data_IF_428245167273
#
_entry.id   IF_428245167273
#
_cell.length_a   1.000
_cell.length_b   1.000
_cell.length_c   1.000
_cell.angle_alpha   90.00
_cell.angle_beta   90.00
_cell.angle_gamma   90.00
#
_symmetry.space_group_name_H-M   'P 1'
#
loop_
_entity.id
_entity.type
_entity.pdbx_description
1 polymer ?
#
# COMPACT_ATOMS: atom_id res chain seq x y z
N UNK A 1 9.51 6.82 6.26
CA UNK A 1 8.41 6.43 6.06
C UNK A 1 7.39 6.65 5.38
N UNK A 2 6.79 5.32 4.70
CA UNK A 2 5.96 4.98 4.13
C UNK A 2 4.25 4.90 4.50
N UNK A 3 3.44 5.04 3.93
CA UNK A 3 2.03 5.31 4.05
C UNK A 3 1.26 4.16 3.09
N UNK A 4 0.53 3.48 3.35
CA UNK A 4 -0.56 3.13 2.49
C UNK A 4 -2.27 3.18 2.64
N UNK A 5 -2.94 3.36 1.62
CA UNK A 5 -4.46 4.00 2.19
C UNK A 5 -5.23 2.51 0.89
N UNK A 6 -5.66 1.88 1.26
CA UNK A 6 -6.30 0.58 0.52
C UNK A 6 -7.82 0.16 1.26
N UNK A 7 -8.46 -0.53 0.78
CA UNK A 7 -9.64 -1.31 1.05
C UNK A 7 -9.24 -2.80 1.14
N UNK A 8 -10.24 -3.72 1.67
CA UNK A 8 -9.97 -5.01 1.89
C UNK A 8 -11.03 -5.72 2.17
N UNK A 9 -11.54 -6.83 1.94
CA UNK A 9 -12.94 -7.45 1.96
C UNK A 9 -12.11 -8.93 3.45
N UNK A 10 -13.49 -8.40 4.82
CA UNK A 10 -13.06 -9.09 5.49
C UNK A 10 -13.78 -10.11 6.28
N UNK A 11 -14.50 -11.14 6.20
CA UNK A 11 -15.95 -12.31 6.15
C UNK A 11 -16.04 -12.32 7.53
N UNK A 12 -15.05 -12.60 8.03
CA UNK A 12 -15.41 -12.79 9.91
C UNK A 12 -14.45 -11.74 10.58
N UNK A 13 -15.03 -12.17 11.48
CA UNK A 13 -14.01 -11.18 12.69
C UNK A 13 -12.43 -12.03 13.24
N UNK A 14 -11.61 -10.94 12.89
CA UNK A 14 -10.43 -11.40 12.57
C UNK A 14 -9.64 -11.39 13.95
N UNK A 15 -8.68 -12.69 14.24
CA UNK A 15 -8.37 -13.14 15.84
C UNK A 15 -7.51 -11.39 16.20
N UNK A 16 -7.63 -11.43 17.41
CA UNK A 16 -7.02 -10.43 18.54
C UNK A 16 -5.70 -10.73 18.68
N UNK A 17 -4.28 -10.27 18.38
CA UNK A 17 -3.19 -10.18 18.32
C UNK A 17 -2.45 -8.91 19.20
N UNK A 18 -1.40 -9.89 20.11
CA UNK A 18 -0.64 -8.73 20.83
C UNK A 18 -1.17 -7.53 21.49
N UNK A 19 -2.63 -7.98 21.90
CA UNK A 19 -3.53 -7.40 22.83
C UNK A 19 -3.46 -5.74 22.57
N UNK A 20 -3.77 -5.71 21.54
CA UNK A 20 -3.79 -3.89 20.59
C UNK A 20 -4.48 -4.08 19.35
N UNK A 21 -3.97 -4.91 18.36
CA UNK A 21 -4.64 -5.34 17.22
C UNK A 21 -5.17 -6.34 17.04
N UNK A 22 -6.36 -6.54 15.61
CA UNK A 22 -6.45 -7.57 15.18
C UNK A 22 -5.71 -7.61 14.00
N UNK A 23 -5.61 -9.55 13.69
CA UNK A 23 -4.88 -9.42 12.88
C UNK A 23 -5.37 -9.91 11.82
N UNK A 24 -5.16 -9.32 10.08
CA UNK A 24 -5.86 -9.78 8.80
C UNK A 24 -5.25 -10.26 8.02
N UNK A 25 -4.79 -11.40 7.72
CA UNK A 25 -3.76 -12.52 7.43
C UNK A 25 -3.94 -12.16 5.80
N UNK A 26 -2.70 -12.44 5.17
CA UNK A 26 -3.28 -12.59 3.02
C UNK A 26 -4.36 -12.07 2.87
N UNK A 27 -4.43 -10.75 3.29
CA UNK A 27 -6.01 -9.71 3.00
C UNK A 27 -5.29 -9.74 1.07
N UNK A 28 -6.21 -9.40 0.32
CA UNK A 28 -6.28 -8.81 -1.01
C UNK A 28 -6.99 -7.85 -0.71
N UNK A 29 -6.15 -6.70 -1.29
CA UNK A 29 -6.73 -5.66 -1.26
C UNK A 29 -7.80 -5.29 -2.90
N UNK A 30 -8.62 -4.44 -2.38
CA UNK A 30 -9.60 -4.19 -4.18
C UNK A 30 -9.38 -3.11 -4.93
N UNK A 31 -9.62 -3.21 -5.82
CA UNK A 31 -9.62 -2.06 -6.97
C UNK A 31 -11.03 -1.31 -7.19
N UNK A 32 -11.11 -0.19 -6.71
CA UNK A 32 -12.36 0.37 -6.29
C UNK A 32 -12.46 1.40 -7.29
N UNK A 33 -13.63 1.37 -9.08
CA UNK A 33 -13.69 2.62 -9.55
C UNK A 33 -15.05 2.96 -10.17
N UNK A 34 -15.55 3.96 -10.20
CA UNK A 34 -17.10 3.72 -9.94
C UNK A 34 -17.73 2.86 -11.14
N UNK A 35 -16.95 2.05 -11.66
CA UNK A 35 -17.77 1.36 -12.86
C UNK A 35 -17.25 0.15 -12.18
N UNK A 36 -15.96 -0.68 -11.59
CA UNK A 36 -15.83 -1.60 -10.93
C UNK A 36 -15.41 -1.98 -9.81
N UNK A 37 -15.35 -3.31 -9.24
CA UNK A 37 -15.17 -3.42 -7.59
C UNK A 37 -14.44 -4.86 -7.86
N UNK A 38 -13.29 -4.55 -8.47
CA UNK A 38 -12.28 -6.29 -8.33
C UNK A 38 -11.27 -6.15 -7.52
N UNK A 39 -10.95 -7.57 -7.13
CA UNK A 39 -10.04 -8.01 -6.03
C UNK A 39 -8.45 -7.90 -7.00
N UNK A 40 -7.43 -7.02 -6.49
CA UNK A 40 -6.29 -7.11 -7.20
C UNK A 40 -5.14 -8.39 -6.72
N UNK A 41 -5.20 -9.48 -7.42
CA UNK A 41 -4.67 -10.42 -7.28
C UNK A 41 -2.80 -10.25 -7.19
N UNK A 42 -1.94 -11.21 -6.33
CA UNK A 42 -0.46 -11.01 -6.52
C UNK A 42 -0.36 -9.88 -5.49
N UNK A 43 -1.06 -9.36 -5.00
CA UNK A 43 -0.96 -8.56 -3.38
C UNK A 43 -1.52 -8.69 -2.39
N UNK A 44 -0.85 -9.72 -1.27
CA UNK A 44 -1.15 -10.04 0.10
C UNK A 44 -0.73 -9.02 1.19
N UNK A 45 -1.64 -8.33 1.75
CA UNK A 45 -1.01 -7.60 2.88
C UNK A 45 -1.66 -8.12 4.65
N UNK A 46 -0.91 -8.38 5.24
CA UNK A 46 -1.06 -8.54 6.68
C UNK A 46 -1.18 -7.21 7.34
N UNK A 47 -2.36 -7.13 7.83
CA UNK A 47 -3.12 -5.76 8.35
C UNK A 47 -3.52 -5.58 9.74
N UNK A 48 -3.06 -5.07 10.34
CA UNK A 48 -3.20 -5.13 12.03
C UNK A 48 -4.06 -3.29 12.12
N UNK A 49 -4.94 -3.81 12.46
CA UNK A 49 -6.02 -3.32 12.81
C UNK A 49 -6.43 -2.90 14.51
N UNK A 50 -6.78 -1.84 15.23
CA UNK A 50 -7.30 -1.77 16.52
C UNK A 50 -9.05 -1.88 16.14
N UNK A 51 -9.80 -1.50 15.07
CA UNK A 51 -10.75 -1.62 14.49
C UNK A 51 -11.68 -3.22 14.90
N UNK A 52 -12.59 -3.34 15.44
CA UNK A 52 -13.19 -4.56 16.17
C UNK A 52 -14.04 -4.55 14.64
N UNK A 53 -14.33 -5.77 13.89
CA UNK A 53 -15.58 -6.17 13.04
C UNK A 53 -16.93 -6.24 13.51
N UNK A 54 -16.92 -6.81 14.97
CA UNK A 54 -17.93 -7.17 15.46
C UNK A 54 -18.14 -8.76 15.03
N UNK A 55 -19.11 -9.68 15.13
CA UNK A 55 -19.18 -11.20 15.26
C UNK A 55 -21.03 -11.12 14.91
N UNK A 56 -21.12 -10.96 14.06
CA UNK A 56 -22.69 -10.80 13.64
C UNK A 56 -22.65 -10.93 11.99
N UNK A 57 -24.15 -11.82 11.67
CA UNK A 57 -24.34 -11.71 10.30
C UNK A 57 -24.61 -10.91 9.69
N UNK A 58 -25.21 -9.60 10.06
CA UNK A 58 -25.09 -8.66 9.35
C UNK A 58 -23.76 -7.36 9.71
N UNK A 59 -22.61 -7.74 10.34
CA UNK A 59 -21.41 -6.56 10.47
C UNK A 59 -20.87 -6.50 9.24
N UNK A 60 -20.29 -5.32 9.45
CA UNK A 60 -19.81 -4.69 7.68
C UNK A 60 -18.28 -5.07 7.65
N UNK A 61 -18.43 -5.76 6.23
CA UNK A 61 -17.38 -6.52 5.78
C UNK A 61 -16.24 -5.73 5.36
N UNK A 62 -16.64 -4.58 5.29
CA UNK A 62 -15.49 -3.83 4.17
C UNK A 62 -14.60 -3.13 4.82
N UNK A 63 -13.23 -3.63 5.03
CA UNK A 63 -12.15 -2.53 5.95
C UNK A 63 -11.94 -1.69 4.69
N UNK A 64 -11.99 -0.45 5.08
CA UNK A 64 -10.98 0.96 4.77
C UNK A 64 -9.99 1.08 6.14
N UNK A 65 -8.69 1.42 5.32
CA UNK A 65 -7.62 1.40 6.21
C UNK A 65 -6.81 2.97 5.51
N UNK A 66 -5.98 3.40 6.42
CA UNK A 66 -4.35 4.02 6.44
C UNK A 66 -3.15 3.65 7.00
N UNK A 67 -2.02 2.88 7.00
CA UNK A 67 -1.58 3.11 7.75
C UNK A 67 0.18 2.90 7.13
N UNK A 68 0.59 2.54 8.32
CA UNK A 68 2.42 2.17 7.84
C UNK A 68 2.46 1.32 6.97
N UNK A 69 3.43 1.45 5.96
CA UNK A 69 3.43 0.42 5.40
C UNK A 69 4.95 -0.52 5.22
N UNK A 70 5.31 -1.39 5.69
CA UNK A 70 5.97 -2.42 5.77
C UNK A 70 6.39 -3.35 4.99
N UNK A 71 7.09 -3.37 3.93
CA UNK A 71 7.53 -4.34 2.72
C UNK A 71 8.66 -4.79 2.75
N UNK A 72 8.56 -5.57 3.19
CA UNK A 72 10.59 -6.81 3.66
C UNK A 72 10.90 -7.30 2.24
N UNK A 73 12.24 -7.76 1.81
CA UNK A 73 12.60 -8.92 1.10
C UNK A 73 12.20 -9.82 1.75
N UNK A 74 12.41 -10.30 3.21
CA UNK A 74 12.68 -11.53 3.92
C UNK A 74 11.06 -11.84 3.85
N UNK A 75 9.54 -11.41 3.86
CA UNK A 75 8.49 -11.19 3.91
C UNK A 75 7.50 -11.63 2.22
N UNK A 76 6.33 -12.57 1.87
CA UNK A 76 5.72 -12.66 1.09
C UNK A 76 4.61 -11.35 0.62
N UNK A 77 4.24 -10.47 2.13
CA UNK A 77 3.24 -9.90 2.46
C UNK A 77 3.94 -8.50 2.76
N UNK A 78 3.09 -7.82 2.21
CA UNK A 78 3.53 -6.49 3.09
C UNK A 78 2.75 -6.31 4.34
N UNK A 79 3.24 -6.02 5.53
CA UNK A 79 2.86 -5.58 6.60
C UNK A 79 2.37 -4.10 6.66
N UNK A 80 1.10 -3.91 7.44
CA UNK A 80 0.07 -2.88 7.35
C UNK A 80 -0.08 -2.63 9.08
N UNK A 81 0.74 -1.82 9.52
CA UNK A 81 0.35 -1.02 10.83
C UNK A 81 -0.77 0.45 10.67
N UNK A 82 -2.08 -0.24 11.19
CA UNK A 82 -3.05 0.72 10.82
C UNK A 82 -3.15 1.33 11.77
N UNK A 83 -2.85 3.19 11.48
CA UNK A 83 -3.14 4.29 12.16
C UNK A 83 -4.91 4.94 12.05
N UNK A 84 -5.56 4.29 11.20
CA UNK A 84 -6.66 4.82 10.73
C UNK A 84 -7.23 3.74 9.81
N UNK A 85 -8.33 3.44 10.86
CA UNK A 85 -9.43 1.83 10.34
C UNK A 85 -10.87 1.85 10.62
N UNK A 86 -11.83 1.81 9.74
CA UNK A 86 -12.83 1.57 10.07
C UNK A 86 -13.67 0.41 8.82
N UNK A 87 -14.60 -0.18 9.70
CA UNK A 87 -15.37 -1.24 8.61
C UNK A 87 -16.80 -0.42 8.05
N UNK A 88 -17.05 -1.06 7.21
CA UNK A 88 -18.62 -0.69 6.53
C UNK A 88 -19.27 -2.30 5.92
N UNK A 89 -20.06 -1.37 5.84
CA UNK A 89 -21.28 -2.39 4.92
C UNK A 89 -21.65 -2.32 3.54
N UNK A 90 -20.44 -1.01 3.15
CA UNK A 90 -20.68 -0.75 1.37
C UNK A 90 -18.99 0.12 1.44
N UNK A 91 -18.24 -0.07 0.30
CA UNK A 91 -17.28 1.06 0.48
C UNK A 91 -17.73 2.24 0.19
N UNK A 92 -17.28 3.14 1.35
CA UNK A 92 -17.22 4.30 1.41
C UNK A 92 -16.97 5.32 -0.31
N UNK A 93 -17.65 6.36 -0.65
CA UNK A 93 -17.19 6.84 -1.70
C UNK A 93 -15.96 7.79 -2.51
N UNK A 94 -15.54 7.96 -1.54
CA UNK A 94 -14.02 8.81 -1.34
C UNK A 94 -13.02 7.21 -1.81
N UNK A 95 -13.51 6.00 -1.66
CA UNK A 95 -12.72 4.93 -1.75
C UNK A 95 -12.98 4.25 -2.95
N UNK A 96 -14.28 4.68 -3.49
CA UNK A 96 -14.52 4.25 -4.47
C UNK A 96 -14.13 4.89 -5.96
N UNK A 97 -12.93 5.77 -5.77
CA UNK A 97 -11.97 5.94 -6.69
C UNK A 97 -10.51 5.56 -6.77
N UNK A 98 -9.95 4.49 -6.02
CA UNK A 98 -8.81 3.97 -5.90
C UNK A 98 -8.70 2.63 -6.82
N UNK A 99 -7.87 3.20 -7.61
CA UNK A 99 -8.06 1.59 -8.32
C UNK A 99 -7.20 1.27 -8.09
N UNK A 100 -6.27 1.15 -7.24
CA UNK A 100 -4.82 0.23 -6.45
C UNK A 100 -4.64 1.34 -5.20
N UNK A 101 -4.26 0.10 -4.22
CA UNK A 101 -3.75 1.02 -3.32
C UNK A 101 -2.59 2.50 -3.41
N UNK A 102 -2.85 3.01 -2.65
CA UNK A 102 -1.79 4.08 -2.66
C UNK A 102 -1.02 4.13 -1.59
N UNK A 103 0.21 4.21 -2.28
CA UNK A 103 1.43 4.35 -1.46
C UNK A 103 1.96 5.61 -1.20
N UNK A 104 2.31 6.43 -0.19
CA UNK A 104 2.88 7.89 0.23
C UNK A 104 4.16 8.08 0.99
N UNK A 105 5.09 8.72 0.67
CA UNK A 105 6.20 8.61 1.93
C UNK A 105 7.40 8.79 1.26
N UNK A 106 8.39 9.10 2.12
CA UNK A 106 9.90 9.13 1.63
C UNK A 106 10.65 7.76 1.10
N UNK A 107 11.46 7.72 0.21
CA UNK A 107 12.04 6.80 -0.44
C UNK A 107 13.35 7.34 -1.06
N UNK A 108 14.45 6.72 -0.89
CA UNK A 108 15.72 6.86 -0.77
C UNK A 108 16.48 6.28 -2.14
N UNK A 109 16.40 7.00 -3.12
CA UNK A 109 16.96 6.66 -4.94
C UNK A 109 18.16 5.70 -4.51
N UNK A 110 17.99 3.90 -4.84
CA UNK A 110 19.14 3.65 -5.57
C UNK A 110 19.88 3.82 -6.64
N UNK A 111 19.06 3.62 -7.47
CA UNK A 111 19.64 3.21 -9.14
C UNK A 111 18.93 4.44 -9.81
N UNK A 112 19.65 4.52 -10.59
CA UNK A 112 18.75 5.45 -11.85
C UNK A 112 19.06 4.74 -13.21
N UNK A 113 19.58 3.42 -13.52
CA UNK A 113 19.49 2.68 -14.81
C UNK A 113 18.50 2.20 -15.70
N UNK A 114 17.80 2.14 -16.15
CA UNK A 114 16.03 1.57 -16.89
C UNK A 114 15.21 2.03 -16.52
N UNK A 115 15.04 2.07 -15.14
CA UNK A 115 14.22 2.23 -13.93
C UNK A 115 14.54 2.77 -12.71
N UNK A 116 13.49 3.64 -11.99
CA UNK A 116 14.53 4.21 -10.95
C UNK A 116 14.01 3.52 -10.04
N UNK A 117 14.87 3.17 -8.95
CA UNK A 117 14.81 2.27 -8.00
C UNK A 117 14.69 3.16 -6.90
N UNK A 118 14.25 2.52 -5.75
CA UNK A 118 14.42 3.58 -4.19
C UNK A 118 13.77 1.96 -3.07
N UNK A 119 14.45 2.27 -1.91
CA UNK A 119 14.34 1.59 -0.98
C UNK A 119 13.37 3.07 0.08
N UNK A 120 13.10 1.87 1.44
CA UNK A 120 12.14 2.62 2.26
C UNK A 120 13.22 2.49 3.38
N UNK A 121 14.16 4.18 3.53
CA UNK A 121 15.33 4.23 4.76
C UNK A 121 14.88 3.58 6.08
N UNK A 122 13.72 3.28 6.09
CA UNK A 122 13.16 3.20 7.95
C UNK A 122 12.91 1.23 7.80
N UNK A 123 13.02 0.70 6.81
CA UNK A 123 13.01 -0.67 6.70
C UNK A 123 14.24 -1.08 6.47
N UNK A 124 15.33 -1.82 7.59
CA UNK A 124 16.70 -2.53 7.53
C UNK A 124 16.41 -3.87 6.11
N UNK A 125 15.34 -4.34 6.13
CA UNK A 125 15.68 -5.14 4.50
C UNK A 125 14.44 -4.70 3.83
N UNK A 126 14.67 -3.97 3.19
CA UNK A 126 13.34 -2.67 2.52
C UNK A 126 13.69 -3.75 1.33
N UNK A 127 12.08 -3.93 0.56
CA UNK A 127 11.98 -4.37 -0.91
C UNK A 127 12.64 -3.41 -1.59
N UNK A 128 12.96 -3.67 -2.94
CA UNK A 128 12.73 -2.51 -3.88
C UNK A 128 11.66 -1.66 -3.96
N UNK A 129 11.71 -0.44 -4.44
CA UNK A 129 10.85 0.08 -5.44
C UNK A 129 10.84 0.52 -6.09
N UNK A 130 10.45 0.22 -7.29
CA UNK A 130 10.35 0.24 -8.49
C UNK A 130 9.50 1.64 -9.33
N UNK A 131 10.32 2.55 -9.54
CA UNK A 131 9.35 3.82 -10.12
C UNK A 131 8.88 3.91 -11.69
N UNK A 132 7.31 4.04 -12.12
CA UNK A 132 7.16 3.85 -13.63
C UNK A 132 6.32 5.33 -13.39
N UNK A 133 5.88 5.82 -14.56
CA UNK A 133 4.45 6.80 -14.62
C UNK A 133 4.21 7.12 -15.67
N UNK A 134 2.68 6.82 -16.04
CA UNK A 134 2.32 7.32 -17.50
C UNK A 134 2.33 8.43 -17.64
N UNK A 135 2.74 9.66 -16.66
CA UNK A 135 2.93 11.09 -17.12
C UNK A 135 4.09 11.44 -17.49
N UNK A 136 4.38 11.62 -19.12
CA UNK A 136 5.61 12.12 -19.49
C UNK A 136 6.51 13.13 -18.25
N UNK A 137 5.67 13.91 -17.88
CA UNK A 137 6.80 15.29 -17.18
C UNK A 137 6.86 14.49 -15.66
N UNK A 138 6.65 13.72 -15.12
CA UNK A 138 6.87 12.70 -14.02
C UNK A 138 7.76 12.03 -14.49
N UNK A 139 7.57 11.40 -15.53
CA UNK A 139 8.66 10.46 -15.71
C UNK A 139 10.11 11.10 -16.18
N UNK A 140 10.09 12.09 -16.87
CA UNK A 140 11.68 13.62 -16.71
C UNK A 140 11.65 13.52 -16.01
N UNK A 141 11.38 13.79 -14.73
CA UNK A 141 11.62 14.14 -13.35
C UNK A 141 11.91 13.16 -12.45
N UNK A 142 11.16 11.83 -12.63
CA UNK A 142 12.24 10.81 -12.32
C UNK A 142 13.62 10.39 -13.03
N UNK A 143 13.72 10.26 -13.97
CA UNK A 143 15.33 10.12 -14.90
C UNK A 143 16.06 11.19 -14.25
N UNK A 144 15.71 12.72 -13.73
CA UNK A 144 16.92 13.63 -13.09
C UNK A 144 17.07 13.36 -11.89
N UNK A 145 16.24 12.28 -11.09
CA UNK A 145 16.87 11.82 -9.78
C UNK A 145 17.97 11.56 -9.55
N UNK A 146 18.76 11.31 -8.87
CA UNK A 146 20.29 10.61 -8.01
C UNK A 146 20.53 9.64 -7.16
N UNK A 147 21.21 8.77 -6.96
CA UNK A 147 21.30 7.88 -6.02
C UNK A 147 21.93 8.67 -4.94
N UNK A 148 21.40 7.93 -3.45
CA UNK A 148 21.09 8.58 -2.72
C UNK A 148 20.06 9.56 -2.09
N UNK A 149 19.35 10.21 -3.14
CA UNK A 149 18.83 11.25 -2.89
C UNK A 149 17.43 10.75 -2.48
N UNK A 150 17.12 11.54 -1.13
CA UNK A 150 15.83 11.01 -0.38
C UNK A 150 14.93 12.00 -1.07
N UNK A 151 13.51 11.24 -1.83
CA UNK A 151 12.23 11.64 -2.34
C UNK A 151 11.14 11.39 -1.67
N UNK A 152 10.38 12.52 -1.71
CA UNK A 152 8.50 12.08 -1.38
C UNK A 152 7.95 11.39 -2.37
N UNK A 153 7.16 10.72 -2.45
CA UNK A 153 6.45 9.98 -3.77
C UNK A 153 4.87 10.07 -3.00
N UNK A 154 4.07 9.94 -3.95
CA UNK A 154 2.48 9.56 -4.08
C UNK A 154 2.33 8.98 -5.54
N UNK A 155 1.93 7.29 -5.30
CA UNK A 155 1.89 6.68 -6.09
C UNK A 155 1.06 5.66 -6.16
N UNK A 156 0.71 4.96 -6.63
CA UNK A 156 0.01 3.32 -7.27
C UNK A 156 0.62 2.50 -6.66
N UNK A 157 0.34 1.67 -5.98
CA UNK A 157 1.08 0.24 -5.96
C UNK A 157 0.17 -0.94 -7.04
N UNK A 158 0.55 -1.01 -7.66
CA UNK A 158 0.60 -1.83 -9.07
C UNK A 158 1.12 -3.35 -9.25
N UNK A 159 2.12 -3.82 -8.65
CA UNK A 159 2.33 -5.42 -8.45
C UNK A 159 3.43 -5.09 -7.03
N UNK A 160 3.27 -6.66 -7.07
CA UNK A 160 4.56 -6.86 -6.31
C UNK A 160 4.72 -8.21 -5.98
N UNK A 161 6.13 -8.20 -6.17
CA UNK A 161 6.83 -9.50 -6.96
C UNK A 161 8.05 -9.64 -6.23
N UNK A 162 8.73 -10.96 -5.54
CA UNK A 162 9.91 -11.11 -5.81
C UNK A 162 10.53 -10.23 -5.06
N UNK A 163 10.22 -9.30 -3.77
CA UNK A 163 11.15 -8.19 -3.06
C UNK A 163 11.03 -6.64 -3.86
N UNK A 164 10.66 -6.90 -5.12
CA UNK A 164 10.22 -5.58 -5.77
C UNK A 164 8.54 -5.24 -5.26
N UNK A 165 8.28 -4.00 -5.12
CA UNK A 165 7.01 -3.53 -5.27
C UNK A 165 7.03 -2.25 -6.60
N UNK A 166 6.03 -2.38 -7.24
CA UNK A 166 6.29 -1.59 -8.29
C UNK A 166 4.91 -0.60 -8.14
N UNK A 167 5.91 0.65 -8.36
CA UNK A 167 4.89 1.79 -8.15
C UNK A 167 4.69 2.53 -9.36
N UNK A 168 3.74 3.13 -9.95
CA UNK A 168 2.54 4.24 -10.58
C UNK A 168 2.67 5.21 -10.03
N UNK A 169 3.84 6.11 -10.14
CA UNK A 169 4.10 7.46 -9.51
C UNK A 169 2.79 8.86 -10.26
N UNK A 170 2.62 9.27 -9.21
CA UNK A 170 1.83 10.55 -9.36
C UNK A 170 2.15 11.24 -9.12
N UNK A 171 2.91 11.35 -8.61
CA UNK A 171 3.75 12.96 -7.22
C UNK A 171 5.34 12.45 -6.88
N UNK A 172 6.17 13.43 -7.25
CA UNK A 172 7.51 13.05 -7.22
C UNK A 172 7.90 14.70 -6.07
N UNK A 173 8.57 14.75 -5.13
CA UNK A 173 8.93 15.74 -4.66
C UNK A 173 11.01 15.88 -4.07
N UNK A 174 11.44 16.25 -3.95
CA UNK A 174 13.01 15.86 -4.07
C UNK A 174 12.72 16.67 -2.57
N UNK A 175 13.21 16.15 -1.40
CA UNK A 175 13.74 16.75 -0.13
C UNK A 175 15.25 17.29 0.22
#
# INVERSE_FOLDING_TARGET
MIEIESCIYVPEEPPFVDRQHYRIQDSTPWACTDATMVPILGHLFDVYTSAPRGDSDNAASWLTFQGRCIARYSEPNIAILCNSSSYHNEIPHRHRRIPYPIVRGYLKVLDQGVNCLALDPDVSDSVLFRFSSKSSAIQNSLGELNPGQIVYVSAYLTKHLTGIVDLEVSTVYIS
#
